data_IF_315417712374
#
_entry.id   IF_315417712374
#
_cell.length_a   1.000
_cell.length_b   1.000
_cell.length_c   1.000
_cell.angle_alpha   90.00
_cell.angle_beta   90.00
_cell.angle_gamma   90.00
#
_symmetry.space_group_name_H-M   'P 1'
#
loop_
_entity.id
_entity.type
_entity.pdbx_description
1 polymer ?
#
# COMPACT_ATOMS: atom_id res chain seq x y z
N UNK A 1 -14.32 -18.07 32.90
CA UNK A 1 -14.93 -18.83 31.37
C UNK A 1 -15.73 -17.77 30.39
N UNK A 2 -14.63 -17.03 29.57
CA UNK A 2 -15.61 -16.02 28.96
C UNK A 2 -15.32 -16.95 27.44
N UNK A 3 -16.66 -16.74 26.94
CA UNK A 3 -17.21 -16.94 25.80
C UNK A 3 -16.24 -16.25 24.64
N UNK A 4 -15.87 -17.17 23.95
CA UNK A 4 -15.30 -16.29 22.53
C UNK A 4 -16.43 -16.26 21.59
N UNK A 5 -16.33 -14.35 21.21
CA UNK A 5 -17.93 -13.94 20.21
C UNK A 5 -17.59 -14.46 19.25
N UNK A 6 -18.16 -15.31 18.37
CA UNK A 6 -18.07 -15.68 17.28
C UNK A 6 -18.29 -14.35 16.35
N UNK A 7 -17.28 -14.24 15.62
CA UNK A 7 -16.99 -13.12 13.99
C UNK A 7 -17.93 -13.67 13.38
N UNK A 8 -18.99 -12.30 13.02
CA UNK A 8 -20.15 -12.63 11.72
C UNK A 8 -18.95 -13.17 10.32
N UNK A 9 -20.06 -14.06 10.27
CA UNK A 9 -19.36 -14.70 8.48
C UNK A 9 -19.50 -13.58 7.70
N UNK A 10 -18.64 -13.67 7.03
CA UNK A 10 -18.22 -12.74 5.79
C UNK A 10 -19.43 -13.03 4.61
N UNK A 11 -19.97 -11.80 4.04
CA UNK A 11 -20.91 -12.05 3.09
C UNK A 11 -20.53 -12.99 1.59
N UNK A 12 -20.00 -12.83 1.35
CA UNK A 12 -19.11 -14.53 0.81
C UNK A 12 -18.88 -15.45 1.40
N UNK A 13 -19.11 -16.25 2.26
CA UNK A 13 -19.06 -17.07 3.22
C UNK A 13 -21.07 -17.86 3.29
N UNK A 14 -21.78 -16.84 3.40
CA UNK A 14 -22.70 -16.99 3.39
C UNK A 14 -23.92 -17.08 1.56
N UNK A 15 -23.02 -16.92 0.92
CA UNK A 15 -23.26 -17.25 -0.91
C UNK A 15 -23.03 -19.05 -1.08
N UNK A 16 -22.21 -19.85 -0.39
CA UNK A 16 -21.77 -21.26 -0.49
C UNK A 16 -22.09 -21.68 -0.57
N UNK A 17 -23.69 -21.89 0.41
CA UNK A 17 -24.62 -22.34 1.40
C UNK A 17 -26.17 -23.16 0.84
N UNK A 18 -26.04 -22.39 -0.23
CA UNK A 18 -27.86 -22.53 -1.09
C UNK A 18 -27.12 -22.80 -2.13
N UNK A 19 -27.37 -24.05 -2.92
CA UNK A 19 -27.87 -24.85 -4.15
C UNK A 19 -27.00 -25.93 -4.68
N UNK A 20 -27.63 -27.27 -4.63
CA UNK A 20 -27.36 -28.50 -5.06
C UNK A 20 -27.50 -28.38 -6.50
N UNK A 21 -27.01 -27.38 -7.67
CA UNK A 21 -27.69 -27.32 -8.72
C UNK A 21 -25.98 -27.39 -9.72
N UNK A 22 -25.35 -28.44 -10.27
CA UNK A 22 -24.31 -28.42 -10.82
C UNK A 22 -23.56 -27.04 -11.14
N UNK A 23 -22.66 -26.55 -10.84
CA UNK A 23 -22.14 -25.25 -11.69
C UNK A 23 -21.61 -25.97 -12.91
N UNK A 24 -21.94 -25.18 -13.96
CA UNK A 24 -21.07 -25.49 -15.02
C UNK A 24 -19.66 -25.15 -15.05
N UNK A 25 -19.13 -25.80 -15.17
CA UNK A 25 -17.44 -25.67 -14.95
C UNK A 25 -16.79 -24.52 -15.82
N UNK A 26 -17.20 -23.03 -15.48
CA UNK A 26 -16.34 -21.84 -15.81
C UNK A 26 -15.14 -22.37 -15.92
N UNK A 27 -14.01 -22.96 -17.43
CA UNK A 27 -12.92 -23.26 -17.65
C UNK A 27 -12.18 -21.97 -16.64
N UNK A 28 -12.01 -22.04 -15.29
CA UNK A 28 -10.34 -22.00 -15.13
C UNK A 28 -9.27 -21.67 -16.10
N UNK A 29 -8.80 -20.57 -16.64
CA UNK A 29 -7.76 -20.79 -17.26
C UNK A 29 -6.56 -21.77 -16.29
N UNK A 30 -6.26 -22.89 -17.42
CA UNK A 30 -5.14 -23.80 -16.76
C UNK A 30 -3.80 -23.14 -16.48
N UNK A 31 -3.87 -21.89 -16.06
CA UNK A 31 -2.83 -21.24 -15.34
C UNK A 31 -2.45 -21.97 -13.54
N UNK A 32 -1.86 -22.49 -13.14
CA UNK A 32 -0.96 -22.85 -11.67
C UNK A 32 -1.45 -21.31 -10.99
N UNK A 33 -1.56 -21.27 -9.77
CA UNK A 33 -1.20 -20.14 -8.79
C UNK A 33 -0.28 -19.44 -9.35
N UNK A 34 -1.13 -17.90 -9.54
CA UNK A 34 0.28 -16.71 -9.26
C UNK A 34 1.48 -16.62 -8.41
N UNK A 35 2.89 -17.05 -8.99
CA UNK A 35 3.76 -16.92 -8.06
C UNK A 35 3.91 -15.74 -7.61
N UNK A 36 4.09 -15.11 -6.21
CA UNK A 36 4.49 -13.81 -5.79
C UNK A 36 6.15 -13.72 -5.06
N UNK A 37 6.80 -12.95 -5.40
CA UNK A 37 8.14 -12.31 -4.61
C UNK A 37 7.78 -10.95 -3.65
N UNK A 38 8.15 -11.31 -2.53
CA UNK A 38 8.61 -10.17 -1.88
C UNK A 38 9.67 -9.54 -1.85
N UNK A 39 9.81 -7.90 -1.91
CA UNK A 39 11.21 -7.53 -1.31
C UNK A 39 11.01 -6.84 -0.26
N UNK A 40 11.85 -7.25 0.42
CA UNK A 40 12.19 -7.08 2.02
C UNK A 40 10.69 -7.86 2.91
N UNK A 41 11.89 -8.64 4.03
CA UNK A 41 10.79 -9.01 5.27
C UNK A 41 11.04 -8.34 6.65
N UNK A 42 10.61 -7.04 6.15
CA UNK A 42 10.01 -5.55 7.46
C UNK A 42 8.73 -5.82 8.04
N UNK A 43 8.62 -5.35 8.82
CA UNK A 43 6.74 -5.65 9.19
C UNK A 43 5.74 -6.11 8.35
N UNK A 44 5.89 -4.90 7.08
CA UNK A 44 4.72 -5.35 6.30
C UNK A 44 4.85 -6.39 5.65
N UNK A 45 6.25 -6.65 4.57
CA UNK A 45 6.54 -7.93 3.62
C UNK A 45 6.48 -9.13 4.26
N UNK A 46 6.40 -9.43 6.17
CA UNK A 46 6.61 -10.19 6.44
C UNK A 46 4.65 -10.76 7.27
N UNK A 47 4.58 -10.10 7.40
CA UNK A 47 2.69 -10.21 7.58
C UNK A 47 2.32 -10.36 5.87
N UNK A 48 2.58 -9.75 4.80
CA UNK A 48 1.98 -10.59 4.10
C UNK A 48 2.21 -11.69 3.67
N UNK A 49 3.77 -12.32 3.63
CA UNK A 49 4.33 -13.47 3.75
C UNK A 49 3.33 -14.67 4.54
N UNK A 50 3.19 -13.96 5.74
CA UNK A 50 2.78 -14.96 6.79
C UNK A 50 1.12 -15.24 6.53
N UNK A 51 0.63 -14.46 5.98
CA UNK A 51 -1.07 -14.36 5.38
C UNK A 51 -0.66 -15.47 4.38
N UNK A 52 0.04 -14.96 3.50
CA UNK A 52 -0.34 -15.75 2.10
C UNK A 52 0.49 -17.31 2.15
N UNK A 53 0.88 -17.46 3.31
CA UNK A 53 1.52 -19.15 3.77
C UNK A 53 0.50 -20.17 3.91
N UNK A 54 -0.35 -18.74 4.98
CA UNK A 54 -1.50 -19.68 5.84
C UNK A 54 -2.53 -19.25 5.23
N UNK A 55 -2.72 -19.73 3.30
CA UNK A 55 -3.58 -19.46 2.78
C UNK A 55 -4.61 -18.25 2.53
N UNK A 56 -4.23 -17.41 3.07
CA UNK A 56 -5.56 -15.89 3.00
C UNK A 56 -5.63 -15.37 2.04
N UNK A 57 -5.02 -16.10 0.20
CA UNK A 57 -5.14 -15.71 -0.90
C UNK A 57 -5.75 -16.78 -1.49
N UNK A 58 -6.06 -17.46 -1.65
CA UNK A 58 -6.38 -18.37 -3.11
C UNK A 58 -5.95 -18.43 -4.38
N UNK A 59 -5.12 -19.04 -4.86
CA UNK A 59 -4.76 -18.96 -6.41
C UNK A 59 -3.56 -17.84 -6.49
N UNK A 60 -2.48 -17.56 -5.42
CA UNK A 60 -1.41 -16.96 -4.45
C UNK A 60 -0.45 -17.60 -4.00
N UNK A 61 0.80 -18.09 -4.41
CA UNK A 61 1.54 -18.97 -3.79
C UNK A 61 2.83 -18.14 -3.34
N UNK A 62 3.77 -17.99 -2.63
CA UNK A 62 4.76 -17.06 -2.19
C UNK A 62 5.96 -18.20 -2.44
N UNK A 63 6.83 -17.60 -3.62
CA UNK A 63 7.89 -18.42 -4.44
C UNK A 63 9.36 -18.03 -4.13
N UNK A 64 9.14 -16.83 -3.77
CA UNK A 64 10.59 -15.91 -3.41
C UNK A 64 10.42 -14.66 -2.82
N UNK A 65 11.33 -14.63 -2.10
CA UNK A 65 12.11 -13.30 -0.86
C UNK A 65 13.16 -12.77 -1.27
N UNK A 66 13.31 -11.41 -0.90
CA UNK A 66 14.63 -11.29 -0.67
C UNK A 66 14.24 -10.27 0.31
N UNK A 67 15.69 -9.81 1.08
CA UNK A 67 16.75 -8.86 2.38
C UNK A 67 17.77 -9.08 2.43
N UNK A 68 17.94 -8.18 2.97
CA UNK A 68 19.62 -7.90 3.40
C UNK A 68 20.47 -8.61 3.80
N UNK A 69 19.76 -9.00 4.90
CA UNK A 69 20.44 -10.41 5.98
C UNK A 69 19.36 -11.21 5.79
N UNK A 70 20.05 -12.70 4.64
CA UNK A 70 19.68 -13.74 4.66
C UNK A 70 19.39 -14.66 5.49
N UNK A 71 20.68 -14.92 6.52
CA UNK A 71 20.23 -15.80 7.95
C UNK A 71 19.35 -15.57 8.79
N UNK A 72 18.78 -14.15 8.67
CA UNK A 72 17.54 -13.83 9.46
C UNK A 72 16.26 -13.76 8.68
N UNK A 73 16.36 -13.44 7.50
CA UNK A 73 15.42 -14.23 6.61
C UNK A 73 15.26 -15.40 6.69
N UNK A 74 15.68 -16.69 6.76
CA UNK A 74 16.02 -17.57 6.38
C UNK A 74 15.18 -18.38 8.29
N UNK A 75 15.75 -17.63 9.63
CA UNK A 75 15.25 -17.99 10.40
C UNK A 75 13.85 -17.92 10.77
N UNK A 76 13.32 -16.47 10.64
CA UNK A 76 12.04 -16.29 10.05
C UNK A 76 10.92 -16.74 8.89
N UNK A 77 11.65 -17.68 8.30
CA UNK A 77 10.80 -18.71 7.61
C UNK A 77 10.94 -19.93 7.53
N UNK A 78 11.10 -20.41 8.59
CA UNK A 78 11.74 -22.00 9.04
C UNK A 78 10.46 -22.65 9.08
N UNK A 79 10.25 -21.94 9.43
CA UNK A 79 8.02 -22.42 10.01
C UNK A 79 7.06 -22.51 9.45
N UNK A 80 7.40 -22.06 8.14
CA UNK A 80 6.31 -22.17 7.08
C UNK A 80 6.71 -23.59 5.77
N UNK A 81 5.46 -23.78 5.73
CA UNK A 81 5.36 -25.13 5.36
C UNK A 81 5.85 -25.54 3.69
N UNK A 82 5.90 -24.44 2.81
CA UNK A 82 6.74 -24.39 1.71
C UNK A 82 7.84 -22.92 1.88
N UNK A 83 8.71 -23.29 2.07
CA UNK A 83 10.12 -22.04 2.60
C UNK A 83 10.47 -21.46 1.11
N UNK A 84 10.28 -20.36 0.87
CA UNK A 84 10.15 -19.37 -0.36
C UNK A 84 12.08 -19.63 -0.64
N UNK A 85 11.79 -18.92 -1.96
CA UNK A 85 13.92 -19.20 -2.23
C UNK A 85 13.96 -17.86 -1.64
N UNK A 86 15.42 -17.50 -0.89
CA UNK A 86 15.79 -16.20 -0.71
C UNK A 86 16.52 -16.08 -2.09
N UNK A 87 16.46 -15.06 -2.53
CA UNK A 87 16.92 -14.67 -3.81
C UNK A 87 17.54 -12.75 -4.00
N UNK A 88 18.37 -12.65 -4.64
CA UNK A 88 18.81 -11.10 -4.87
C UNK A 88 18.13 -10.37 -5.51
N UNK A 89 17.84 -9.35 -5.48
CA UNK A 89 17.03 -8.15 -5.96
C UNK A 89 17.03 -8.38 -7.70
N UNK A 90 17.81 -8.63 -8.26
CA UNK A 90 17.62 -9.13 -9.57
C UNK A 90 17.08 -10.35 -10.07
N UNK A 91 17.44 -10.94 -9.49
CA UNK A 91 16.42 -12.22 -9.46
C UNK A 91 14.77 -12.62 -9.55
N UNK A 92 14.51 -11.63 -8.19
CA UNK A 92 13.01 -11.61 -7.61
C UNK A 92 11.82 -11.97 -9.02
N UNK A 93 12.14 -11.08 -10.06
CA UNK A 93 11.29 -10.69 -11.22
C UNK A 93 11.11 -12.16 -11.68
N UNK A 94 11.98 -12.75 -11.93
CA UNK A 94 12.28 -14.43 -12.52
C UNK A 94 11.64 -15.07 -11.67
N UNK A 95 11.44 -15.44 -10.71
CA UNK A 95 10.77 -15.74 -9.54
C UNK A 95 9.08 -15.89 -9.32
N UNK A 96 8.86 -14.45 -10.11
CA UNK A 96 7.11 -14.19 -9.75
C UNK A 96 6.71 -14.21 -10.90
N UNK A 97 5.11 -14.06 -10.82
CA UNK A 97 3.95 -13.07 -11.61
C UNK A 97 3.99 -11.24 -10.81
N UNK A 98 3.77 -11.34 -9.71
CA UNK A 98 3.90 -10.60 -8.82
C UNK A 98 5.01 -10.20 -8.20
N UNK A 99 5.25 -9.40 -8.13
CA UNK A 99 6.71 -8.53 -7.30
C UNK A 99 5.61 -7.72 -5.86
N UNK A 100 5.90 -7.41 -4.67
CA UNK A 100 5.24 -6.39 -3.96
C UNK A 100 6.81 -6.28 -3.21
N UNK A 101 6.91 -4.52 -3.65
CA UNK A 101 7.82 -3.92 -2.96
C UNK A 101 7.49 -3.83 -1.48
N UNK A 102 8.14 -4.25 -0.58
CA UNK A 102 8.42 -3.67 1.31
C UNK A 102 9.44 -3.19 1.28
N UNK A 103 10.62 -3.06 0.81
CA UNK A 103 12.09 -2.54 1.29
C UNK A 103 12.09 -1.20 0.95
N UNK A 104 13.47 -0.56 1.74
CA UNK A 104 13.77 1.14 2.11
C UNK A 104 13.39 1.40 0.03
N UNK A 105 12.89 2.83 0.13
CA UNK A 105 12.55 3.20 -0.83
C UNK A 105 13.92 3.76 -1.71
N UNK A 106 15.10 3.54 -1.08
CA UNK A 106 16.60 3.97 -2.14
C UNK A 106 16.58 2.36 -3.09
N UNK A 107 15.67 1.66 -2.88
CA UNK A 107 16.05 0.16 -3.73
C UNK A 107 14.82 0.06 -4.54
N UNK A 108 13.48 1.02 -4.23
CA UNK A 108 12.38 1.20 -5.64
C UNK A 108 12.70 0.68 -6.60
N UNK A 109 13.45 1.70 -7.44
CA UNK A 109 14.11 1.37 -9.04
C UNK A 109 14.73 -0.12 -9.43
N UNK A 110 15.75 -0.25 -8.38
CA UNK A 110 16.55 -1.52 -8.47
C UNK A 110 14.91 -2.67 -8.45
N UNK A 111 13.98 -2.64 -7.50
CA UNK A 111 13.20 -3.42 -7.69
C UNK A 111 12.18 -3.61 -8.61
N UNK A 112 11.70 -1.97 -8.77
CA UNK A 112 10.52 -2.07 -10.40
C UNK A 112 10.65 -2.35 -11.72
N UNK A 113 11.99 -1.85 -11.99
CA UNK A 113 12.44 -2.11 -13.16
C UNK A 113 12.48 -3.63 -13.57
N UNK A 114 13.39 -4.22 -13.03
CA UNK A 114 13.15 -5.70 -13.14
C UNK A 114 11.99 -6.37 -13.66
N UNK A 115 11.05 -5.79 -12.49
CA UNK A 115 9.94 -6.63 -12.54
C UNK A 115 8.77 -5.78 -13.86
N UNK A 116 9.05 -4.47 -13.89
CA UNK A 116 8.74 -3.81 -15.06
C UNK A 116 8.99 -4.46 -16.73
N UNK A 117 10.18 -4.68 -16.67
CA UNK A 117 11.16 -5.23 -18.17
C UNK A 117 10.17 -6.38 -18.00
N UNK A 118 10.22 -7.39 -17.26
CA UNK A 118 9.33 -8.90 -17.22
C UNK A 118 8.02 -8.82 -17.56
N UNK A 119 7.78 -7.89 -17.40
CA UNK A 119 6.02 -7.98 -18.11
C UNK A 119 5.39 -8.34 -16.29
N UNK A 120 5.59 -7.85 -15.19
CA UNK A 120 5.06 -8.76 -14.05
C UNK A 120 4.36 -7.46 -13.56
N UNK A 121 3.69 -8.09 -12.58
CA UNK A 121 2.29 -7.08 -11.78
C UNK A 121 3.34 -6.63 -10.83
N UNK A 122 3.47 -5.20 -10.51
CA UNK A 122 4.63 -4.42 -9.53
C UNK A 122 3.50 -4.11 -8.28
N UNK A 123 3.02 -4.28 -7.12
CA UNK A 123 2.97 -3.57 -6.13
C UNK A 123 3.95 -2.99 -5.18
N UNK A 124 4.07 -1.62 -5.67
CA UNK A 124 4.80 -0.60 -4.64
C UNK A 124 4.39 -0.46 -3.38
N UNK A 125 5.52 -0.19 -2.26
CA UNK A 125 4.72 0.62 -0.96
C UNK A 125 5.04 1.88 -0.83
N UNK A 126 6.57 2.23 -1.66
CA UNK A 126 7.24 3.04 -1.72
C UNK A 126 6.49 4.00 -2.99
N UNK A 127 5.66 4.77 -2.81
CA UNK A 127 4.43 5.32 -3.83
C UNK A 127 5.53 6.68 -4.14
N UNK A 128 5.91 7.16 -3.07
CA UNK A 128 6.29 8.42 -3.02
C UNK A 128 7.56 8.97 -4.01
N UNK A 129 8.25 7.49 -4.22
CA UNK A 129 9.20 7.44 -5.51
C UNK A 129 8.85 7.45 -6.50
N UNK A 130 7.73 6.86 -7.08
CA UNK A 130 7.27 6.47 -8.01
C UNK A 130 6.73 8.21 -8.77
N UNK A 131 6.31 8.79 -7.84
CA UNK A 131 5.87 10.56 -8.62
C UNK A 131 7.57 10.76 -9.14
N UNK A 132 8.67 10.05 -8.70
CA UNK A 132 9.82 10.43 -9.77
C UNK A 132 10.46 9.48 -10.76
N UNK A 133 9.51 8.95 -10.56
CA UNK A 133 9.77 7.83 -11.92
C UNK A 133 8.94 7.36 -12.50
N UNK A 134 7.78 8.33 -13.09
CA UNK A 134 7.07 7.89 -13.95
C UNK A 134 7.60 7.24 -15.40
N UNK A 135 8.54 7.11 -15.99
CA UNK A 135 9.25 6.64 -16.97
C UNK A 135 8.59 5.21 -16.94
N UNK A 136 8.52 4.34 -15.91
CA UNK A 136 8.47 3.01 -15.34
C UNK A 136 6.92 2.98 -15.75
N UNK A 137 5.69 3.81 -15.57
CA UNK A 137 4.20 3.61 -16.29
C UNK A 137 4.31 3.50 -17.77
N UNK A 138 5.12 4.65 -18.54
CA UNK A 138 5.42 4.27 -20.09
C UNK A 138 5.75 2.90 -19.98
N UNK A 139 7.20 2.87 -19.56
CA UNK A 139 7.44 1.48 -19.72
C UNK A 139 6.47 0.02 -19.28
N UNK A 140 5.86 0.12 -18.42
CA UNK A 140 4.89 -1.01 -18.02
C UNK A 140 3.64 -1.36 -19.42
N UNK A 141 3.09 0.08 -19.78
CA UNK A 141 2.59 0.23 -21.24
C UNK A 141 3.54 -0.75 -22.25
N UNK A 142 4.84 -0.62 -22.22
CA UNK A 142 5.33 -1.52 -23.69
C UNK A 142 5.41 -2.45 -22.99
N UNK A 143 5.43 -3.31 -22.24
CA UNK A 143 6.00 -4.44 -21.79
C UNK A 143 4.58 -5.27 -21.16
N UNK A 144 3.84 -4.46 -21.70
CA UNK A 144 2.55 -4.98 -20.51
C UNK A 144 2.30 -5.56 -19.20
N UNK A 145 3.16 -4.77 -18.68
CA UNK A 145 3.51 -5.35 -16.94
C UNK A 145 2.14 -4.39 -16.36
N UNK A 146 1.86 -4.33 -15.27
CA UNK A 146 1.08 -3.75 -14.62
C UNK A 146 1.43 -2.99 -12.94
N UNK A 147 1.20 -1.69 -12.61
CA UNK A 147 1.90 -1.62 -11.42
C UNK A 147 0.12 -1.27 -10.72
N UNK A 148 0.10 -1.97 -9.20
CA UNK A 148 -1.13 -1.59 -9.01
C UNK A 148 -0.41 -1.38 -7.61
N UNK A 149 -0.86 0.27 -7.53
CA UNK A 149 -0.42 0.79 -5.46
C UNK A 149 -1.92 0.61 -5.17
N UNK A 150 -1.57 -0.15 -3.95
CA UNK A 150 -2.93 -0.87 -3.22
C UNK A 150 -3.65 0.88 -2.42
N UNK A 151 -3.91 0.70 -1.58
CA UNK A 151 -4.51 1.87 -0.35
C UNK A 151 -3.67 2.27 0.86
N UNK A 152 -2.80 1.54 1.20
CA UNK A 152 -1.95 1.11 1.84
C UNK A 152 -2.30 1.86 2.60
N UNK A 153 -1.84 2.90 3.67
CA UNK A 153 -2.34 3.91 4.66
C UNK A 153 -3.88 4.30 4.56
N UNK A 154 -4.79 4.61 3.40
CA UNK A 154 -5.17 5.74 3.03
C UNK A 154 -6.99 4.59 2.97
N UNK A 155 -7.65 5.08 2.21
CA UNK A 155 -9.25 4.91 2.14
C UNK A 155 -9.88 5.63 0.89
N UNK A 156 -10.53 4.99 0.24
CA UNK A 156 -11.68 5.61 -0.51
C UNK A 156 -10.84 6.30 -1.93
N UNK A 157 -9.51 5.76 -2.19
CA UNK A 157 -9.23 5.59 -3.63
C UNK A 157 -10.05 5.63 -4.66
N UNK A 158 -10.69 4.58 -4.83
CA UNK A 158 -11.63 4.15 -5.41
C UNK A 158 -12.82 5.45 -5.63
N UNK A 159 -13.29 5.67 -4.62
CA UNK A 159 -14.36 6.79 -4.27
C UNK A 159 -13.88 8.32 -5.56
N UNK A 160 -12.07 8.11 -4.83
CA UNK A 160 -11.22 9.45 -5.31
C UNK A 160 -11.19 9.33 -7.57
N UNK A 161 -11.08 8.14 -7.61
CA UNK A 161 -10.37 7.73 -8.78
C UNK A 161 -12.43 7.49 -9.71
N UNK A 162 -13.29 7.43 -9.03
CA UNK A 162 -14.46 7.66 -9.54
C UNK A 162 -14.64 8.68 -9.92
N UNK A 163 -14.89 9.95 -9.82
CA UNK A 163 -15.18 11.44 -9.50
C UNK A 163 -13.73 11.78 -10.19
N UNK A 164 -12.75 11.21 -10.50
CA UNK A 164 -11.86 12.19 -11.20
C UNK A 164 -11.96 11.64 -12.94
N UNK A 165 -12.59 10.58 -13.21
CA UNK A 165 -13.01 10.57 -14.36
C UNK A 165 -14.42 11.26 -14.94
N UNK A 166 -14.72 12.99 -14.16
CA UNK A 166 -15.49 14.20 -14.15
C UNK A 166 -14.51 15.12 -14.19
N UNK A 167 -14.99 16.06 -13.94
CA UNK A 167 -14.15 17.48 -13.30
C UNK A 167 -14.30 17.50 -11.96
N UNK A 168 -12.81 17.44 -11.32
CA UNK A 168 -12.36 17.76 -10.03
C UNK A 168 -11.88 19.17 -9.91
N UNK A 169 -12.75 20.12 -8.72
CA UNK A 169 -12.35 21.42 -8.70
C UNK A 169 -11.23 21.25 -8.04
N UNK A 170 -11.39 20.34 -6.75
CA UNK A 170 -9.96 20.49 -5.77
C UNK A 170 -9.99 18.60 -5.20
N UNK A 171 -8.79 18.33 -5.02
CA UNK A 171 -8.41 17.54 -3.41
C UNK A 171 -7.57 17.95 -2.57
N UNK A 172 -8.14 17.89 -1.56
CA UNK A 172 -6.77 18.16 -0.44
C UNK A 172 -6.85 16.77 0.73
N UNK A 173 -5.58 17.10 1.00
CA UNK A 173 -5.75 15.65 2.54
C UNK A 173 -4.71 16.76 3.69
N UNK A 174 -5.21 16.79 4.74
CA UNK A 174 -4.71 17.01 5.99
C UNK A 174 -4.70 15.81 6.53
N UNK A 175 -3.35 16.06 6.76
CA UNK A 175 -2.60 15.22 7.96
C UNK A 175 -2.29 15.53 9.30
N UNK A 176 -2.67 14.94 10.23
CA UNK A 176 -2.36 14.74 12.14
C UNK A 176 -1.26 14.30 12.10
N UNK A 177 -0.19 14.53 13.24
CA UNK A 177 0.52 13.86 13.47
C UNK A 177 0.82 14.20 14.93
N UNK A 178 1.28 12.88 15.73
CA UNK A 178 2.27 13.31 17.02
C UNK A 178 3.38 14.08 16.57
N UNK A 179 3.74 15.20 17.11
CA UNK A 179 5.10 15.83 17.47
C UNK A 179 6.62 14.82 16.91
N UNK A 180 6.39 13.82 17.55
CA UNK A 180 7.49 13.18 17.30
C UNK A 180 7.52 12.31 16.17
N UNK A 181 6.69 12.23 15.64
CA UNK A 181 6.75 11.53 13.79
C UNK A 181 6.73 12.25 13.08
N UNK A 182 7.69 13.61 12.88
CA UNK A 182 7.73 14.21 12.22
C UNK A 182 9.44 15.24 12.47
N UNK A 183 9.49 14.73 13.98
CA UNK A 183 10.94 15.08 13.58
C UNK A 183 12.10 14.88 12.96
N UNK A 184 13.04 15.78 12.47
CA UNK A 184 14.02 15.18 11.38
C UNK A 184 13.71 15.44 9.93
N UNK A 185 11.92 15.82 9.79
CA UNK A 185 11.88 16.15 8.56
C UNK A 185 12.79 17.14 8.07
N UNK A 186 13.44 16.96 6.13
CA UNK A 186 14.12 17.78 5.89
C UNK A 186 13.38 19.35 5.88
N UNK A 187 12.25 19.16 5.32
CA UNK A 187 11.62 20.53 4.95
C UNK A 187 11.46 21.34 6.83
N UNK A 188 11.66 20.83 7.78
CA UNK A 188 11.04 21.02 9.10
C UNK A 188 12.29 22.18 9.28
N UNK A 189 13.80 20.95 9.08
CA UNK A 189 15.28 21.91 9.33
C UNK A 189 15.73 22.24 8.20
N UNK A 190 15.39 22.39 7.33
CA UNK A 190 15.53 23.42 6.11
C UNK A 190 14.36 24.98 6.40
N UNK A 191 13.84 25.18 7.22
CA UNK A 191 12.84 26.24 7.35
C UNK A 191 12.72 26.78 8.81
N UNK A 192 13.71 26.09 9.51
CA UNK A 192 14.34 26.15 11.21
C UNK A 192 12.60 25.87 11.72
N UNK A 193 11.40 25.19 11.65
CA UNK A 193 10.50 24.94 12.25
C UNK A 193 10.55 24.16 13.43
N UNK A 194 10.27 24.32 14.62
CA UNK A 194 10.36 23.28 15.69
C UNK A 194 9.24 22.60 16.17
N UNK A 195 9.19 21.64 16.31
CA UNK A 195 7.75 20.89 16.89
C UNK A 195 8.17 20.52 18.30
N UNK A 196 9.33 20.55 18.74
CA UNK A 196 9.47 20.17 20.15
C UNK A 196 8.26 21.60 21.31
N UNK A 197 7.85 20.87 22.46
CA UNK A 197 7.12 21.59 23.22
C UNK A 197 5.78 22.04 22.78
N UNK A 198 5.28 21.45 21.63
CA UNK A 198 3.82 22.28 21.39
C UNK A 198 2.93 21.81 22.30
N UNK A 199 2.00 22.91 22.67
CA UNK A 199 0.84 22.49 23.74
C UNK A 199 0.10 22.58 23.07
N UNK A 200 -0.29 22.96 21.65
CA UNK A 200 -1.32 23.13 20.66
C UNK A 200 -0.82 22.61 19.12
N UNK A 201 -1.94 22.56 18.48
CA UNK A 201 -1.64 21.42 17.37
C UNK A 201 -1.35 22.96 15.86
N UNK A 202 -0.39 22.17 15.46
CA UNK A 202 0.26 24.00 14.49
C UNK A 202 0.87 23.47 13.09
N UNK A 203 0.49 23.93 12.23
CA UNK A 203 0.00 23.55 10.62
C UNK A 203 2.01 23.44 10.48
N UNK A 204 2.70 22.62 10.51
CA UNK A 204 4.06 22.81 9.92
C UNK A 204 4.63 22.76 8.18
N UNK A 205 3.17 22.45 7.54
CA UNK A 205 3.21 22.33 6.17
C UNK A 205 2.21 23.24 5.80
N UNK A 206 2.17 23.43 4.10
CA UNK A 206 0.81 23.61 3.42
C UNK A 206 1.26 23.83 1.80
N UNK A 207 1.09 22.77 0.91
CA UNK A 207 1.71 22.98 -0.29
C UNK A 207 0.91 21.80 -1.29
N UNK A 208 1.45 21.76 -2.37
CA UNK A 208 1.55 20.08 -3.60
C UNK A 208 1.51 18.88 -2.91
N UNK A 209 0.91 17.87 -3.17
CA UNK A 209 1.30 16.90 -2.74
C UNK A 209 2.97 16.05 -3.69
N UNK A 210 3.33 17.08 -4.40
CA UNK A 210 4.95 17.05 -4.80
C UNK A 210 5.87 17.68 -4.10
N UNK A 211 5.40 18.82 -3.79
CA UNK A 211 6.31 19.47 -2.64
C UNK A 211 6.16 18.68 -0.93
N UNK A 212 4.83 17.79 -0.95
CA UNK A 212 5.28 17.19 0.67
C UNK A 212 6.05 15.91 0.35
N UNK A 213 6.26 15.87 -0.79
CA UNK A 213 7.10 14.42 -1.07
C UNK A 213 8.36 14.60 -1.21
N UNK A 214 8.89 15.87 -1.77
CA UNK A 214 10.21 16.53 -1.24
C UNK A 214 10.77 16.46 0.65
N UNK A 215 9.76 17.43 1.15
CA UNK A 215 9.62 17.32 2.24
C UNK A 215 10.01 16.76 3.29
N UNK A 216 8.89 15.45 3.38
CA UNK A 216 8.21 14.45 4.33
C UNK A 216 9.12 13.21 3.70
N UNK A 217 10.16 12.90 3.12
CA UNK A 217 10.05 11.36 2.32
C UNK A 217 9.31 10.39 3.21
N UNK A 218 9.65 10.45 4.59
CA UNK A 218 9.02 9.39 5.19
C UNK A 218 7.57 9.38 5.67
N UNK A 219 6.58 10.38 4.80
CA UNK A 219 4.70 10.41 4.94
C UNK A 219 4.13 10.54 4.07
N UNK A 220 5.23 10.27 2.54
CA UNK A 220 4.80 10.60 1.48
C UNK A 220 3.51 9.82 0.73
N UNK A 221 3.63 8.57 1.43
CA UNK A 221 3.13 7.08 0.50
C UNK A 221 1.72 7.49 0.65
N UNK A 222 1.30 8.16 1.47
CA UNK A 222 0.05 8.12 1.12
C UNK A 222 -0.38 9.81 0.61
N UNK A 223 0.49 10.31 0.44
CA UNK A 223 -0.37 11.63 -0.40
C UNK A 223 -0.02 11.27 -2.12
N UNK A 224 1.05 10.45 -2.27
CA UNK A 224 1.03 10.25 -3.66
C UNK A 224 0.39 8.93 -4.09
N UNK A 225 -0.34 8.03 -3.28
CA UNK A 225 -1.11 7.23 -3.39
C UNK A 225 -2.59 7.79 -4.25
N UNK A 226 -2.47 9.22 -3.38
CA UNK A 226 -4.31 10.19 -3.54
C UNK A 226 -3.90 10.84 -4.70
N UNK A 227 -2.76 11.53 -4.89
CA UNK A 227 -2.55 12.44 -6.18
C UNK A 227 -2.36 10.94 -7.41
N UNK A 228 -1.79 10.01 -7.45
CA UNK A 228 -2.27 9.16 -8.20
C UNK A 228 -3.53 8.87 -9.10
N UNK A 229 -4.16 8.73 -7.91
CA UNK A 229 -5.87 7.89 -7.72
C UNK A 229 -6.45 9.60 -8.53
N UNK A 230 -6.43 10.64 -7.89
CA UNK A 230 -6.90 11.71 -8.87
C UNK A 230 -6.39 13.01 -9.70
N UNK A 231 -5.63 13.94 -9.07
CA UNK A 231 -5.76 14.85 -10.15
C UNK A 231 -4.53 15.37 -10.29
N UNK A 232 -3.42 14.35 -9.66
CA UNK A 232 -2.04 14.60 -9.72
C UNK A 232 -1.18 15.29 -8.74
N UNK A 233 -0.36 14.92 -8.64
CA UNK A 233 0.27 15.68 -7.43
C UNK A 233 1.13 17.09 -6.97
N UNK A 234 0.66 17.91 -8.32
CA UNK A 234 0.88 19.57 -8.56
C UNK A 234 -0.22 20.07 -7.84
N UNK A 235 -0.95 19.19 -8.69
CA UNK A 235 -2.50 19.96 -8.10
C UNK A 235 -3.62 19.16 -6.48
N UNK A 236 -3.10 18.15 -5.94
CA UNK A 236 -3.36 17.58 -4.90
C UNK A 236 -2.77 18.43 -3.67
N UNK A 237 -3.46 18.77 -3.06
CA UNK A 237 -2.79 19.91 -1.75
C UNK A 237 -2.78 19.29 -0.83
N UNK A 238 -1.85 19.58 0.16
CA UNK A 238 -1.83 18.41 1.94
C UNK A 238 -1.11 19.83 2.34
N UNK A 239 -2.45 19.33 3.85
CA UNK A 239 -1.51 20.11 4.91
C UNK A 239 -1.14 19.04 5.87
N UNK A 240 0.19 19.27 7.07
CA UNK A 240 0.63 18.86 7.69
C UNK A 240 0.67 19.09 8.81
N UNK A 241 0.07 18.77 10.52
CA UNK A 241 -0.14 19.17 11.03
C UNK A 241 0.62 18.45 12.20
N UNK A 242 1.46 18.71 12.92
CA UNK A 242 2.04 18.56 14.38
C UNK A 242 0.89 18.97 15.52
N UNK A 243 0.27 17.52 16.22
CA UNK A 243 -0.65 17.74 16.92
C UNK A 243 -0.47 17.18 17.73
N UNK A 244 -0.09 17.29 19.45
CA UNK A 244 -0.06 16.83 20.23
C UNK A 244 -1.25 16.30 20.96
N UNK A 245 -2.24 17.11 20.98
CA UNK A 245 -4.00 15.80 21.05
C UNK A 245 -3.81 14.64 20.33
N UNK A 246 -2.93 14.07 19.37
CA UNK A 246 -2.95 12.84 18.32
C UNK A 246 -1.99 12.28 18.99
N UNK A 247 -2.58 10.56 19.34
CA UNK A 247 -1.76 9.42 19.36
C UNK A 247 -1.22 8.56 18.16
N UNK A 248 -1.77 8.93 16.96
CA UNK A 248 -1.63 8.27 15.98
C UNK A 248 -1.91 8.94 14.42
N UNK A 249 -1.39 8.92 13.58
CA UNK A 249 -1.64 9.03 12.43
C UNK A 249 -3.18 9.57 11.32
N UNK A 250 -3.59 10.76 11.42
CA UNK A 250 -4.80 10.69 11.35
C UNK A 250 -4.76 11.71 9.96
N UNK A 251 -5.48 10.88 8.96
CA UNK A 251 -5.81 11.47 7.66
C UNK A 251 -6.64 11.83 7.08
N UNK A 252 -7.08 13.42 6.62
CA UNK A 252 -8.75 13.96 5.88
C UNK A 252 -8.12 14.06 4.75
N UNK A 253 -9.13 13.27 3.78
CA UNK A 253 -9.15 13.62 2.47
C UNK A 253 -10.52 14.54 2.04
N UNK A 254 -10.31 15.68 1.92
CA UNK A 254 -11.37 16.17 0.80
C UNK A 254 -11.57 16.27 -0.32
N UNK A 255 -12.57 15.88 -0.89
CA UNK A 255 -12.59 15.87 -2.37
C UNK A 255 -14.15 16.88 -2.67
N UNK A 256 -13.58 17.69 -4.03
CA UNK A 256 -15.12 18.95 -4.44
C UNK A 256 -14.84 18.35 -5.83
N UNK A 257 -15.79 17.38 -6.68
CA UNK A 257 -15.83 17.51 -7.94
C UNK A 257 -17.34 18.00 -8.42
N UNK A 258 -17.66 18.08 -9.65
CA UNK A 258 -19.20 18.64 -10.46
C UNK A 258 -19.94 17.09 -10.07
N UNK A 259 -19.68 15.75 -9.82
CA UNK A 259 -20.35 14.77 -9.62
C UNK A 259 -20.54 14.50 -8.21
N UNK A 260 -19.56 15.09 -7.15
CA UNK A 260 -19.77 14.49 -6.13
C UNK A 260 -18.79 15.08 -4.80
N UNK A 261 -19.40 15.73 -3.86
CA UNK A 261 -18.54 16.10 -2.30
C UNK A 261 -18.66 15.72 -1.07
N UNK A 262 -17.45 15.07 -1.02
CA UNK A 262 -17.47 13.90 0.00
C UNK A 262 -16.01 14.75 0.96
N UNK A 263 -15.92 13.59 2.02
CA UNK A 263 -14.55 13.90 3.09
C UNK A 263 -14.36 12.69 3.72
N UNK A 264 -13.44 11.99 4.10
CA UNK A 264 -12.67 10.72 4.24
C UNK A 264 -11.81 10.95 5.88
N UNK A 265 -12.41 10.13 6.75
CA UNK A 265 -10.90 10.08 7.43
C UNK A 265 -10.74 9.10 8.04
N UNK A 266 -9.38 8.55 8.41
CA UNK A 266 -8.73 7.31 8.69
C UNK A 266 -8.09 7.79 9.81
N UNK A 267 -8.40 7.64 11.26
CA UNK A 267 -7.16 7.15 12.06
C UNK A 267 -6.31 5.90 11.54
N UNK A 268 -5.31 5.94 11.91
CA UNK A 268 -3.85 4.76 11.45
C UNK A 268 -4.15 4.29 12.67
N UNK A 269 -4.00 2.96 13.09
CA UNK A 269 -3.88 2.20 14.46
C UNK A 269 -2.01 1.73 14.19
N UNK A 270 -1.44 2.01 14.84
CA UNK A 270 0.30 1.89 14.41
C UNK A 270 0.34 0.16 15.06
N UNK A 271 1.32 -0.61 13.60
CA UNK A 271 2.58 -1.55 14.09
C UNK A 271 2.99 -1.83 15.29
N UNK A 272 3.04 -2.50 16.12
CA UNK A 272 4.07 -2.63 17.42
C UNK A 272 5.52 -2.50 16.89
N UNK A 273 5.88 -2.93 15.59
CA UNK A 273 7.38 -3.65 15.21
C UNK A 273 8.02 -1.92 14.96
N UNK A 274 7.05 -1.69 14.18
CA UNK A 274 7.50 -0.19 13.35
C UNK A 274 6.33 0.61 13.46
N UNK A 275 6.05 1.35 14.37
CA UNK A 275 5.16 2.46 14.55
C UNK A 275 5.20 3.54 13.91
N UNK A 276 5.69 4.39 12.69
CA UNK A 276 5.05 4.81 11.67
C UNK A 276 4.46 4.18 10.68
N UNK A 277 4.59 3.02 10.77
CA UNK A 277 3.67 2.24 9.44
C UNK A 277 2.12 1.54 10.71
N UNK A 278 1.02 2.30 9.68
CA UNK A 278 -0.45 1.56 9.72
C UNK A 278 -0.19 -0.01 10.01
N UNK A 279 -1.34 -0.44 10.80
CA UNK A 279 -1.81 -1.47 10.49
C UNK A 279 -2.35 -2.32 9.60
N UNK A 280 -2.93 -1.01 8.67
CA UNK A 280 -3.69 -1.53 7.59
C UNK A 280 -3.04 -1.80 6.33
N UNK A 281 -1.89 -1.18 6.31
CA UNK A 281 -0.83 -1.19 5.00
C UNK A 281 -0.46 -3.01 4.39
N UNK A 282 -0.41 -3.11 5.66
CA UNK A 282 -0.08 -5.24 5.11
C UNK A 282 -1.70 -5.40 4.62
N UNK A 283 -2.38 -5.54 5.37
CA UNK A 283 -4.27 -5.81 5.09
C UNK A 283 -3.96 -5.37 3.21
N UNK A 284 -4.19 -3.78 3.10
CA UNK A 284 -4.09 -3.41 2.00
C UNK A 284 -3.66 -3.93 0.48
N UNK A 285 -2.61 -4.20 0.98
CA UNK A 285 -1.66 -5.24 -0.19
C UNK A 285 -2.21 -6.88 -0.20
N UNK A 286 -2.69 -7.54 1.12
CA UNK A 286 -3.69 -8.67 0.80
C UNK A 286 -5.37 -8.21 0.16
N UNK A 287 -5.80 -7.25 0.35
CA UNK A 287 -6.61 -6.97 -0.61
C UNK A 287 -6.25 -6.77 -1.86
N UNK A 288 -5.21 -6.34 -2.22
CA UNK A 288 -4.98 -5.88 -3.56
C UNK A 288 -4.34 -7.29 -4.39
N UNK A 289 -4.15 -8.51 -3.43
CA UNK A 289 -3.62 -9.73 -3.97
C UNK A 289 -5.06 -10.59 -4.04
N UNK A 290 -5.99 -10.56 -3.03
CA UNK A 290 -7.09 -10.72 -3.06
C UNK A 290 -7.89 -11.12 -4.62
N UNK A 291 -8.06 -9.54 -4.93
CA UNK A 291 -9.02 -8.98 -5.95
C UNK A 291 -7.74 -9.49 -7.51
N UNK A 292 -6.86 -9.89 -7.73
CA UNK A 292 -6.18 -10.30 -9.04
C UNK A 292 -6.72 -11.77 -8.95
N UNK A 293 -7.65 -12.75 -7.85
CA UNK A 293 -7.70 -14.17 -8.01
C UNK A 293 -8.84 -14.39 -7.74
N UNK A 294 -10.08 -13.58 -7.35
CA UNK A 294 -11.11 -13.76 -6.81
C UNK A 294 -12.31 -12.90 -8.17
N UNK A 295 -13.17 -13.97 -8.23
CA UNK A 295 -14.32 -13.80 -9.74
C UNK A 295 -15.18 -12.58 -9.07
N UNK A 296 -14.95 -12.22 -7.98
CA UNK A 296 -15.79 -11.04 -6.99
C UNK A 296 -15.27 -9.79 -6.77
N UNK A 297 -15.17 -9.06 -7.25
CA UNK A 297 -14.09 -7.97 -7.27
C UNK A 297 -15.31 -6.47 -6.83
N UNK A 298 -15.07 -6.15 -5.94
CA UNK A 298 -15.51 -4.87 -5.38
C UNK A 298 -15.06 -3.52 -5.35
N UNK A 299 -15.55 -2.48 -5.46
CA UNK A 299 -14.78 -1.25 -5.62
C UNK A 299 -14.17 -1.22 -7.27
N UNK A 300 -13.62 -0.10 -7.70
CA UNK A 300 -13.16 0.47 -8.47
C UNK A 300 -11.39 -0.22 -8.69
#
# INVERSE_FOLDING_TARGET
>A
MARLADKPARIQDVILTQSGTELMSCKSSNRGPLRLAIAGLGAIGMEVASRIEKGAVAGITLTAVCARDRDRAAGKLKDFSTVPEIVSLNELAEHADIVVECAPASLFVNIARPAIERGRIFIPLSVGVLLDHMDLVEQARQTGARIIVPTGALLGLDAVKAVAEGEVQAIRMVTRKPPAGLKGAPYLIEQGISVDGLEEAKRVFAGSAREAARGFPANVNVAAALALAGIGPERTQMEIWADPAVTRNIHTIIVEADASNFSMTIENVPTHENPPTGKITALSVIATLRRLTEPLVVGT
#
